data_IF_786527125247
#
_entry.id   IF_786527125247
#
_cell.length_a   1.000
_cell.length_b   1.000
_cell.length_c   1.000
_cell.angle_alpha   90.00
_cell.angle_beta   90.00
_cell.angle_gamma   90.00
#
_symmetry.space_group_name_H-M   'P 1'
#
loop_
_entity.id
_entity.type
_entity.pdbx_description
1 polymer ?
#
# COMPACT_ATOMS: atom_id res chain seq x y z
N UNK A 1 -6.29 5.28 -2.07
CA UNK A 1 -6.40 4.13 -2.26
C UNK A 1 -6.47 3.60 -3.58
N UNK A 2 -5.32 2.64 -4.31
CA UNK A 2 -5.30 2.19 -5.75
C UNK A 2 -5.09 0.48 -5.98
N UNK A 3 -5.97 0.36 -6.68
CA UNK A 3 -6.00 -1.20 -6.88
C UNK A 3 -5.70 -1.05 -8.38
N UNK A 4 -4.24 -2.13 -8.84
CA UNK A 4 -3.35 -2.50 -9.92
C UNK A 4 -4.22 -3.81 -10.35
N UNK A 5 -4.72 -4.04 -11.00
CA UNK A 5 -5.62 -4.74 -12.13
C UNK A 5 -5.73 -4.80 -13.14
N UNK A 6 -5.43 -5.79 -14.48
CA UNK A 6 -6.18 -5.37 -15.56
C UNK A 6 -7.45 -5.98 -15.81
N UNK A 7 -8.09 -6.48 -14.76
CA UNK A 7 -9.24 -7.42 -14.96
C UNK A 7 -10.48 -6.66 -13.67
N UNK A 8 -9.97 -6.14 -12.71
CA UNK A 8 -11.31 -5.72 -11.64
C UNK A 8 -11.67 -4.50 -11.97
N UNK A 9 -12.92 -4.52 -11.68
CA UNK A 9 -13.91 -3.12 -11.67
C UNK A 9 -14.08 -3.21 -9.79
N UNK A 10 -14.91 -1.52 -9.91
CA UNK A 10 -14.98 -1.41 -8.76
C UNK A 10 -16.47 -2.61 -7.85
N UNK A 11 -17.16 -3.05 -8.41
CA UNK A 11 -17.74 -3.98 -8.54
C UNK A 11 -17.51 -5.55 -7.90
N UNK A 12 -15.82 -5.79 -8.66
CA UNK A 12 -15.38 -6.71 -8.54
C UNK A 12 -13.97 -6.52 -7.49
N UNK A 13 -13.55 -5.49 -7.09
CA UNK A 13 -12.52 -4.99 -6.26
C UNK A 13 -12.72 -5.33 -4.89
N UNK A 14 -12.58 -6.26 -4.32
CA UNK A 14 -12.99 -6.93 -2.95
C UNK A 14 -11.66 -5.86 -2.54
N UNK A 15 -10.10 -6.07 -2.71
CA UNK A 15 -9.02 -5.78 -1.78
C UNK A 15 -9.35 -4.12 -1.86
N UNK A 16 -9.67 -3.40 -3.08
CA UNK A 16 -9.36 -1.91 -2.65
C UNK A 16 -10.88 -1.61 -1.43
N UNK A 17 -11.91 -2.25 -2.00
CA UNK A 17 -13.05 -2.00 -0.92
C UNK A 17 -12.44 -2.29 0.55
N UNK A 18 -11.97 -3.39 0.74
CA UNK A 18 -11.58 -3.71 2.28
C UNK A 18 -10.93 -2.72 2.74
N UNK A 19 -9.57 -2.49 2.31
CA UNK A 19 -8.97 -0.89 2.51
C UNK A 19 -9.16 0.31 2.48
N UNK A 20 -10.33 0.64 1.72
CA UNK A 20 -11.32 1.92 1.85
C UNK A 20 -12.15 1.55 2.83
N UNK A 21 -13.27 0.56 3.46
CA UNK A 21 -13.68 0.47 4.44
C UNK A 21 -12.68 0.82 5.63
N UNK A 22 -12.12 -0.02 5.99
CA UNK A 22 -10.52 -0.38 7.22
C UNK A 22 -10.27 1.64 7.36
N UNK A 23 -9.96 1.78 6.49
CA UNK A 23 -9.66 3.24 6.85
C UNK A 23 -10.43 4.09 7.12
N UNK A 24 -11.77 4.23 6.84
CA UNK A 24 -12.98 4.76 7.16
C UNK A 24 -13.06 4.45 8.79
N UNK A 25 -13.19 3.30 9.03
CA UNK A 25 -13.43 2.52 10.38
C UNK A 25 -12.51 3.16 11.05
N UNK A 26 -11.47 3.22 10.75
CA UNK A 26 -10.31 3.96 11.71
C UNK A 26 -10.04 5.41 11.75
N UNK A 27 -10.92 6.16 11.18
CA UNK A 27 -11.08 7.18 11.49
C UNK A 27 -10.29 8.44 9.87
N UNK A 28 -9.31 7.62 8.90
CA UNK A 28 -9.15 8.29 8.14
C UNK A 28 -10.34 8.97 6.71
N UNK A 29 -9.91 10.23 6.35
CA UNK A 29 -10.86 10.25 4.92
C UNK A 29 -10.20 9.95 3.79
N UNK A 30 -10.59 9.38 3.00
CA UNK A 30 -10.71 8.82 1.65
C UNK A 30 -10.71 10.23 0.57
N UNK A 31 -9.31 10.54 -0.04
CA UNK A 31 -9.24 11.82 -0.70
C UNK A 31 -9.57 11.45 -2.09
N UNK A 32 -9.22 10.11 -2.31
CA UNK A 32 -9.43 8.97 -3.87
C UNK A 32 -9.39 7.83 -3.43
N UNK A 33 -10.42 7.27 -4.58
CA UNK A 33 -9.65 5.63 -4.74
C UNK A 33 -10.06 5.28 -6.37
N UNK A 34 -8.83 4.61 -7.06
CA UNK A 34 -8.74 3.97 -8.24
C UNK A 34 -8.34 3.13 -8.64
N UNK A 35 -8.79 2.72 -9.67
CA UNK A 35 -8.09 1.15 -10.23
C UNK A 35 -7.37 1.72 -11.52
N UNK A 36 -6.51 1.30 -11.59
CA UNK A 36 -5.06 1.54 -13.14
C UNK A 36 -5.05 0.01 -13.07
N UNK A 37 -4.92 -0.39 -14.57
CA UNK A 37 -3.86 -1.40 -15.24
C UNK A 37 -2.67 -1.37 -14.53
N UNK A 38 -2.13 -2.68 -14.97
CA UNK A 38 -0.41 -3.02 -14.02
C UNK A 38 0.59 -2.28 -15.65
N UNK A 39 0.77 -1.19 -15.32
CA UNK A 39 1.74 -0.22 -16.53
C UNK A 39 2.45 0.42 -15.39
N UNK A 40 3.93 0.37 -15.71
CA UNK A 40 4.69 1.30 -14.99
C UNK A 40 4.33 2.55 -15.38
N UNK A 41 4.14 3.20 -15.85
CA UNK A 41 3.65 4.50 -16.93
C UNK A 41 2.28 5.00 -15.90
N UNK A 42 1.45 4.50 -16.12
CA UNK A 42 0.45 4.61 -15.54
C UNK A 42 0.10 4.48 -13.62
N UNK A 43 1.01 3.66 -13.49
CA UNK A 43 1.29 3.78 -12.10
C UNK A 43 1.56 4.66 -11.39
N UNK A 44 3.09 5.22 -11.80
CA UNK A 44 3.74 6.63 -11.76
C UNK A 44 2.78 7.51 -11.86
N UNK A 45 1.92 7.70 -13.19
CA UNK A 45 1.50 8.88 -13.26
C UNK A 45 0.42 9.07 -11.77
N UNK A 46 -0.21 8.33 -11.79
CA UNK A 46 -1.32 8.78 -10.57
C UNK A 46 -0.73 8.68 -9.40
N UNK A 47 0.20 8.08 -8.82
CA UNK A 47 1.24 8.02 -7.63
C UNK A 47 1.56 9.40 -7.17
N UNK A 48 2.52 9.99 -8.62
CA UNK A 48 3.22 10.90 -8.34
C UNK A 48 2.62 12.01 -8.20
N UNK A 49 1.32 12.47 -9.05
CA UNK A 49 -0.16 13.14 -9.14
C UNK A 49 -0.33 13.30 -7.38
N UNK A 50 -0.44 11.87 -6.96
CA UNK A 50 -1.29 11.95 -5.37
C UNK A 50 -0.04 12.52 -4.29
N UNK A 51 1.11 11.72 -5.12
CA UNK A 51 2.31 12.67 -4.03
C UNK A 51 2.69 14.01 -3.73
N UNK A 52 2.20 14.14 -4.97
CA UNK A 52 2.23 16.32 -5.42
C UNK A 52 1.29 16.86 -4.65
N UNK A 53 -0.07 16.00 -4.24
CA UNK A 53 -0.94 16.76 -3.59
C UNK A 53 -0.67 16.88 -2.16
N UNK A 54 -0.53 18.06 -1.42
CA UNK A 54 -0.19 18.47 -0.29
C UNK A 54 -1.27 17.96 0.96
N UNK A 55 -2.62 17.19 0.04
CA UNK A 55 -3.94 16.67 0.94
C UNK A 55 -3.82 15.23 1.02
N UNK A 56 -2.90 14.44 0.39
CA UNK A 56 -2.82 13.12 0.41
C UNK A 56 -1.43 13.03 1.17
N UNK A 57 -1.82 12.37 2.67
CA UNK A 57 -0.55 11.93 3.62
C UNK A 57 -0.24 10.55 3.24
N UNK A 58 -1.21 9.53 2.98
CA UNK A 58 -1.14 8.02 2.84
C UNK A 58 -1.58 7.34 1.25
N UNK A 59 -0.57 6.49 0.61
CA UNK A 59 -1.16 5.94 -0.68
C UNK A 59 -1.15 4.26 0.12
N UNK A 60 -2.23 3.70 -0.70
CA UNK A 60 -2.22 2.17 0.13
C UNK A 60 -2.29 1.91 -1.56
N UNK A 61 -1.18 1.08 -2.54
CA UNK A 61 -1.88 -0.08 -3.61
C UNK A 61 -1.92 -1.22 -2.90
N UNK A 62 -2.77 -1.96 -3.83
CA UNK A 62 -2.74 -3.40 -3.89
C UNK A 62 -3.19 -3.75 -5.33
N UNK A 63 -2.03 -4.99 -5.59
CA UNK A 63 -2.04 -5.56 -6.75
C UNK A 63 -0.20 -5.31 -7.32
N UNK A 64 0.00 -6.03 -8.76
CA UNK A 64 1.12 -5.65 -9.08
C UNK A 64 2.48 -6.13 -8.16
N UNK A 65 2.17 -6.86 -7.43
CA UNK A 65 3.51 -7.32 -6.77
C UNK A 65 4.35 -8.82 -6.82
N UNK A 66 3.88 -9.41 -7.64
CA UNK A 66 4.55 -10.87 -7.73
C UNK A 66 5.42 -10.96 -8.54
N UNK A 67 5.41 -12.00 -9.35
CA UNK A 67 6.56 -12.34 -10.19
C UNK A 67 6.24 -12.24 -11.61
N UNK A 68 4.61 -13.11 -11.76
CA UNK A 68 4.01 -12.52 -13.24
C UNK A 68 4.86 -11.34 -14.65
N UNK A 69 4.86 -11.04 -15.44
CA UNK A 69 5.22 -10.77 -16.71
C UNK A 69 4.47 -8.98 -16.16
N UNK A 70 3.57 -9.22 -16.07
CA UNK A 70 2.29 -7.91 -15.55
C UNK A 70 2.78 -7.43 -14.50
N UNK A 71 3.12 -8.19 -13.67
CA UNK A 71 3.26 -7.62 -12.17
C UNK A 71 4.53 -6.43 -12.09
N UNK A 72 4.08 -5.31 -12.27
CA UNK A 72 5.13 -4.08 -12.29
C UNK A 72 5.13 -2.67 -10.95
N UNK A 73 4.41 -3.18 -9.92
CA UNK A 73 4.00 -2.42 -8.68
C UNK A 73 5.50 -1.65 -8.10
N UNK A 74 6.81 -2.61 -7.58
CA UNK A 74 7.82 -2.38 -7.67
C UNK A 74 8.41 -1.43 -8.55
N UNK A 75 8.50 -2.24 -9.68
CA UNK A 75 9.73 -1.14 -10.91
C UNK A 75 8.62 0.47 -10.85
N UNK A 76 7.46 0.14 -10.66
CA UNK A 76 6.87 1.44 -10.46
C UNK A 76 7.03 2.07 -9.80
N UNK A 77 7.01 1.96 -8.63
CA UNK A 77 6.96 2.81 -7.49
C UNK A 77 8.35 3.45 -6.71
N UNK A 78 9.09 1.65 -6.67
CA UNK A 78 10.44 2.45 -6.11
C UNK A 78 11.22 3.36 -6.60
N UNK A 79 11.09 3.88 -7.75
CA UNK A 79 12.20 4.67 -7.97
C UNK A 79 11.52 6.17 -7.38
N UNK A 80 10.30 6.32 -7.20
CA UNK A 80 9.43 7.28 -6.62
C UNK A 80 10.03 8.05 -5.05
N UNK A 81 10.02 6.78 -4.48
CA UNK A 81 10.58 6.86 -3.08
C UNK A 81 12.00 7.59 -2.73
N UNK A 82 11.58 8.87 -1.83
CA UNK A 82 12.88 9.28 -1.26
C UNK A 82 13.68 8.59 -0.24
N UNK A 83 12.88 7.75 0.49
CA UNK A 83 13.28 6.76 1.41
C UNK A 83 12.41 5.30 1.83
N UNK A 84 13.16 4.49 1.07
CA UNK A 84 12.77 3.07 1.09
C UNK A 84 12.32 2.48 2.76
N UNK A 85 11.19 1.76 3.29
CA UNK A 85 10.99 1.39 4.30
C UNK A 85 10.89 -0.08 4.34
N UNK A 86 11.89 -0.40 4.79
CA UNK A 86 12.00 -1.99 4.01
C UNK A 86 11.50 -2.89 5.57
N UNK A 87 11.67 -2.25 6.42
CA UNK A 87 10.36 -3.01 7.58
C UNK A 87 9.64 -3.37 6.86
N UNK A 88 8.58 -2.41 6.82
CA UNK A 88 7.09 -3.03 6.17
C UNK A 88 7.30 -4.05 5.59
N UNK A 89 7.90 -4.56 4.48
CA UNK A 89 8.44 -5.74 3.14
C UNK A 89 8.58 -6.68 4.45
N UNK A 90 9.64 -6.78 5.67
CA UNK A 90 10.22 -7.86 6.47
C UNK A 90 9.25 -7.81 7.17
N UNK A 91 8.27 -7.38 7.52
CA UNK A 91 7.31 -7.76 9.17
C UNK A 91 5.99 -8.29 8.30
N UNK A 92 5.82 -7.26 7.12
CA UNK A 92 4.56 -8.05 6.19
C UNK A 92 5.12 -9.80 5.76
N UNK A 93 5.96 -9.99 5.24
CA UNK A 93 6.02 -11.14 4.89
C UNK A 93 6.26 -12.45 5.69
N UNK A 94 6.92 -11.70 7.22
CA UNK A 94 6.90 -12.37 8.27
C UNK A 94 5.50 -12.87 8.66
N UNK A 95 4.85 -12.07 8.65
CA UNK A 95 3.20 -12.35 9.20
C UNK A 95 2.38 -13.01 7.92
N UNK A 96 2.32 -12.97 7.04
CA UNK A 96 2.13 -13.79 5.76
C UNK A 96 2.78 -14.94 5.75
N UNK A 97 4.09 -15.56 5.88
CA UNK A 97 4.62 -16.99 5.80
C UNK A 97 3.62 -17.50 7.33
N UNK A 98 3.31 -16.89 8.34
CA UNK A 98 2.27 -17.88 9.07
C UNK A 98 1.01 -18.14 8.70
N UNK A 99 0.48 -17.81 7.61
CA UNK A 99 -0.85 -17.75 7.06
C UNK A 99 -0.60 -18.54 5.47
N UNK A 100 0.69 -18.35 4.58
CA UNK A 100 0.55 -18.85 3.27
C UNK A 100 1.84 -19.72 3.28
N UNK A 101 2.63 -20.22 4.57
CA UNK A 101 3.72 -20.72 4.28
C UNK A 101 5.16 -20.13 3.33
N UNK A 102 5.38 -20.97 2.48
CA UNK A 102 6.79 -20.37 1.71
C UNK A 102 6.08 -19.37 0.43
N UNK A 103 4.81 -19.37 -0.06
CA UNK A 103 4.14 -19.03 -1.04
C UNK A 103 4.62 -17.30 -0.56
N UNK A 104 4.68 -17.06 0.15
CA UNK A 104 5.11 -15.71 0.58
C UNK A 104 6.22 -14.84 -0.08
N UNK A 105 7.13 -15.82 -0.47
CA UNK A 105 8.69 -15.31 -0.97
C UNK A 105 7.94 -14.66 -2.47
N UNK A 106 7.17 -15.25 -2.75
CA UNK A 106 6.47 -14.40 -3.83
C UNK A 106 5.77 -13.42 -3.75
N UNK A 107 5.92 -12.43 -2.86
CA UNK A 107 5.17 -11.44 -2.45
C UNK A 107 6.77 -10.49 -2.60
N UNK A 108 6.43 -9.03 -3.41
CA UNK A 108 7.19 -8.02 -3.48
C UNK A 108 6.41 -6.95 -2.44
N UNK A 109 5.99 -7.30 -1.83
CA UNK A 109 5.10 -5.93 -0.70
C UNK A 109 6.47 -5.49 -0.55
N UNK A 110 6.20 -3.91 -0.96
CA UNK A 110 7.37 -2.54 -0.31
C UNK A 110 6.82 -1.23 0.50
N UNK A 111 7.21 -0.75 0.48
CA UNK A 111 6.95 0.48 1.21
C UNK A 111 7.87 1.96 1.07
N UNK A 112 7.39 3.13 0.61
CA UNK A 112 8.43 4.07 1.25
C UNK A 112 7.66 5.22 1.45
N UNK A 113 8.85 6.41 1.39
CA UNK A 113 8.05 8.21 2.01
C UNK A 113 8.36 8.69 0.36
N UNK A 114 7.61 9.60 -0.19
CA UNK A 114 7.96 9.93 -1.06
C UNK A 114 7.15 11.56 -0.64
N UNK A 115 8.00 12.87 -0.83
CA UNK A 115 7.06 13.96 -0.48
C UNK A 115 6.67 14.27 0.76
N UNK A 116 6.99 13.58 1.79
CA UNK A 116 6.06 14.49 3.07
C UNK A 116 4.27 12.98 2.56
N UNK A 117 4.21 11.84 2.28
CA UNK A 117 3.73 10.94 2.02
C UNK A 117 3.96 9.80 1.98
N UNK A 118 3.40 8.59 2.85
CA UNK A 118 3.61 7.58 2.98
C UNK A 118 3.04 6.82 2.27
N UNK A 119 3.93 5.31 1.76
CA UNK A 119 3.25 4.65 0.53
C UNK A 119 3.40 3.00 0.58
N UNK A 120 2.33 2.42 0.86
CA UNK A 120 2.45 1.06 1.50
C UNK A 120 1.98 0.22 0.17
N UNK A 121 2.62 -0.66 -0.21
CA UNK A 121 2.07 -1.50 -1.80
C UNK A 121 1.83 -3.22 -1.01
N UNK A 122 0.62 -3.55 -1.29
CA UNK A 122 0.15 -4.67 -1.03
C UNK A 122 -0.26 -5.57 -2.18
N UNK A 123 0.01 -7.25 -1.58
CA UNK A 123 -0.46 -7.80 -2.83
C UNK A 123 -2.16 -7.65 -2.84
N UNK A 124 -2.16 -8.20 -3.98
CA UNK A 124 -3.89 -8.17 -4.98
C UNK A 124 -4.74 -8.41 -3.86
N UNK A 125 -4.29 -9.40 -3.22
CA UNK A 125 -5.37 -10.49 -2.48
C UNK A 125 -5.99 -9.60 -1.17
N UNK A 126 -7.53 -9.90 -1.02
CA UNK A 126 -8.00 -9.17 0.24
C UNK A 126 -7.19 -10.12 0.92
N UNK A 127 -7.02 -11.31 1.51
CA UNK A 127 -6.19 -11.60 2.51
C UNK A 127 -4.84 -11.24 3.10
N UNK A 128 -4.07 -10.38 1.57
CA UNK A 128 -2.53 -9.92 1.92
C UNK A 128 -3.08 -8.76 2.43
N UNK A 129 -4.35 -7.95 2.13
CA UNK A 129 -4.79 -6.62 2.60
C UNK A 129 -4.66 -6.52 4.28
N UNK A 130 -6.08 -7.69 4.15
CA UNK A 130 -5.70 -7.71 5.77
C UNK A 130 -4.88 -7.99 6.32
N UNK A 131 -3.69 -8.64 6.71
CA UNK A 131 -2.55 -9.12 6.83
C UNK A 131 -2.01 -8.07 7.32
N UNK A 132 -2.12 -7.08 6.31
CA UNK A 132 -1.16 -5.75 6.47
C UNK A 132 -1.69 -4.76 7.20
N UNK A 133 -2.98 -4.68 7.05
CA UNK A 133 -3.52 -3.69 7.74
C UNK A 133 -3.54 -3.79 9.34
N UNK A 134 -4.27 -5.37 10.12
CA UNK A 134 -4.00 -5.96 11.14
C UNK A 134 -2.97 -6.20 11.59
N UNK A 135 -1.87 -6.50 11.08
CA UNK A 135 -0.62 -6.53 11.60
C UNK A 135 0.28 -5.12 10.98
N UNK A 136 0.21 -4.35 10.94
CA UNK A 136 1.00 -3.44 10.24
C UNK A 136 0.45 -1.95 10.47
N UNK A 137 -1.03 -1.42 9.40
CA UNK A 137 -1.22 -0.25 8.99
C UNK A 137 -1.65 0.63 10.05
N UNK A 138 -2.61 -0.41 11.02
CA UNK A 138 -3.49 0.38 11.46
C UNK A 138 -3.05 0.75 12.38
N UNK A 139 -1.52 -0.03 13.00
CA UNK A 139 -1.30 0.75 14.28
C UNK A 139 -0.06 1.77 13.64
N UNK A 140 0.52 1.68 13.04
CA UNK A 140 1.20 2.83 11.78
C UNK A 140 1.00 3.98 11.88
N UNK A 141 -0.54 3.72 11.18
CA UNK A 141 -1.15 4.98 10.58
C UNK A 141 -2.23 5.51 11.85
N UNK A 142 -2.16 5.46 13.18
CA UNK A 142 -2.70 5.66 14.08
C UNK A 142 -1.64 6.80 15.43
N UNK A 143 -1.83 7.79 15.21
CA UNK A 143 -1.25 8.98 16.23
C UNK A 143 -1.17 8.54 17.09
N UNK A 144 -1.78 7.69 17.97
CA UNK A 144 -1.43 7.42 19.55
C UNK A 144 -0.98 6.16 19.65
N UNK A 145 -0.53 5.80 18.34
CA UNK A 145 0.39 3.81 18.60
C UNK A 145 2.02 4.58 19.12
N UNK A 146 2.19 3.88 20.22
CA UNK A 146 3.54 3.46 20.62
C UNK A 146 4.54 2.59 20.46
N UNK A 147 5.61 2.62 20.52
CA UNK A 147 6.64 3.49 20.96
C UNK A 147 6.72 4.79 19.69
N UNK A 148 6.45 4.53 18.20
CA UNK A 148 6.20 5.07 16.95
C UNK A 148 5.22 4.98 15.98
N UNK A 149 4.88 5.83 14.93
CA UNK A 149 4.08 5.75 13.79
C UNK A 149 4.27 6.72 12.73
N UNK A 150 3.55 6.51 11.64
CA UNK A 150 4.18 7.43 10.69
C UNK A 150 3.41 8.67 10.82
N UNK A 151 2.55 9.00 11.30
CA UNK A 151 1.83 10.28 11.44
C UNK A 151 2.39 11.06 12.06
N UNK A 152 3.51 11.00 12.94
CA UNK A 152 4.78 11.74 13.69
C UNK A 152 5.35 12.00 12.61
N UNK A 153 5.93 10.67 11.91
CA UNK A 153 6.84 11.04 11.18
C UNK A 153 6.23 12.22 9.77
N UNK A 154 4.96 11.81 9.03
CA UNK A 154 4.59 13.03 8.41
C UNK A 154 4.02 14.42 9.10
N UNK A 155 4.54 14.12 10.18
CA UNK A 155 3.79 15.75 10.71
C UNK A 155 4.59 16.50 12.04
N UNK A 156 6.06 15.80 11.49
CA UNK A 156 7.11 16.04 12.09
C UNK A 156 7.93 15.98 13.67
N UNK A 157 6.85 14.85 14.65
CA UNK A 157 6.91 14.78 15.28
C UNK A 157 7.91 13.81 15.77
#
# INVERSE_FOLDING_TARGET
VLTVSDTRTQQTDTSGAFLEEALREAGHEIADRQIVIDDVYQLRAIVSQWIADPEVEVILTTGGTGFSGRDSTPEALAPLFDKTIDGFGEVFRALSHTEIGSSTVQSRALAGLANGTVIFCMPGSTGACRTAWEGVLRDQLDSEHKPCNFVGVLRGH
#
